data_IF_794926069973
#
_entry.id   IF_794926069973
#
_cell.length_a   1.000
_cell.length_b   1.000
_cell.length_c   1.000
_cell.angle_alpha   90.00
_cell.angle_beta   90.00
_cell.angle_gamma   90.00
#
_symmetry.space_group_name_H-M   'P 1'
#
loop_
_entity.id
_entity.type
_entity.pdbx_description
1 polymer ?
#
# COMPACT_ATOMS: atom_id res chain seq x y z
N UNK A 1 24.13 -20.13 0.21
CA UNK A 1 23.46 -20.17 1.09
C UNK A 1 21.85 -19.24 1.09
N UNK A 2 20.94 -19.77 1.25
CA UNK A 2 20.00 -19.30 0.73
C UNK A 2 19.44 -17.72 1.83
N UNK A 3 19.33 -16.68 1.64
CA UNK A 3 18.73 -15.66 2.95
C UNK A 3 17.26 -15.66 1.92
N UNK A 4 16.41 -15.79 3.44
CA UNK A 4 15.03 -14.74 3.11
C UNK A 4 14.77 -13.73 3.20
N UNK A 5 14.43 -12.93 2.01
CA UNK A 5 14.25 -11.79 2.07
C UNK A 5 12.89 -11.56 2.87
N UNK A 6 13.11 -10.63 3.63
CA UNK A 6 12.23 -9.96 4.54
C UNK A 6 12.16 -8.48 4.10
N UNK A 7 10.94 -7.77 3.69
CA UNK A 7 10.50 -6.46 3.17
C UNK A 7 10.50 -5.68 4.26
N UNK A 8 10.83 -5.78 5.99
CA UNK A 8 10.83 -5.13 6.91
C UNK A 8 12.17 -5.08 7.40
N UNK A 9 13.05 -5.45 6.97
CA UNK A 9 14.15 -5.31 7.60
C UNK A 9 15.41 -4.30 6.58
N UNK A 10 14.98 -4.28 5.16
CA UNK A 10 15.62 -3.03 4.37
C UNK A 10 14.48 -2.06 4.76
N UNK A 11 15.20 -0.78 4.85
CA UNK A 11 14.78 0.30 4.63
C UNK A 11 14.50 0.82 3.42
N UNK A 12 13.26 0.86 2.57
CA UNK A 12 13.33 1.72 1.22
C UNK A 12 13.82 3.05 1.20
N UNK A 13 14.38 3.52 -0.06
CA UNK A 13 15.06 4.41 -0.20
C UNK A 13 13.40 6.20 -0.01
N UNK A 14 12.57 5.46 -1.06
CA UNK A 14 10.88 5.67 -0.38
C UNK A 14 10.15 4.76 -0.76
N UNK A 15 9.44 4.39 0.32
CA UNK A 15 8.41 3.52 0.26
C UNK A 15 7.24 4.05 -0.84
N UNK A 16 6.69 2.87 -1.39
CA UNK A 16 5.97 3.30 -3.01
C UNK A 16 4.68 2.74 -2.55
N UNK A 17 3.71 3.09 -2.82
CA UNK A 17 2.44 3.15 -2.41
C UNK A 17 1.77 2.35 -3.90
N UNK A 18 1.16 1.11 -3.95
CA UNK A 18 0.68 0.35 -4.63
C UNK A 18 -0.08 0.84 -5.30
N UNK A 19 -0.92 1.58 -5.45
CA UNK A 19 -1.41 2.72 -6.47
C UNK A 19 -0.55 3.14 -7.38
N UNK A 20 0.95 3.69 -7.59
CA UNK A 20 1.70 3.68 -8.56
C UNK A 20 1.33 2.35 -9.35
N UNK A 21 1.30 1.22 -9.17
CA UNK A 21 1.83 -0.14 -9.39
C UNK A 21 0.13 -0.52 -10.42
N UNK A 22 -0.59 0.25 -9.48
CA UNK A 22 -1.70 -0.20 -10.15
C UNK A 22 -1.94 0.68 -11.43
N UNK A 23 -1.80 2.03 -11.44
CA UNK A 23 -1.56 2.92 -12.14
C UNK A 23 -1.47 2.37 -13.60
N UNK A 24 0.29 1.98 -13.61
CA UNK A 24 1.24 1.23 -14.16
C UNK A 24 0.76 0.03 -15.11
N UNK A 25 -0.06 -0.98 -14.52
CA UNK A 25 -0.87 -2.03 -14.61
C UNK A 25 -1.49 -1.75 -15.97
N UNK A 26 -2.55 -0.99 -15.14
CA UNK A 26 -3.64 0.03 -16.20
C UNK A 26 -2.82 0.62 -17.73
N UNK A 27 -1.68 1.27 -17.35
CA UNK A 27 -1.65 1.64 -18.95
C UNK A 27 -0.54 0.82 -19.39
N UNK A 28 -0.20 -0.33 -19.24
CA UNK A 28 0.16 -1.52 -19.33
C UNK A 28 -1.09 -2.53 -20.55
N UNK A 29 -2.05 -2.12 -19.56
CA UNK A 29 -3.40 -2.76 -20.30
C UNK A 29 -3.73 -1.96 -21.41
N UNK A 30 -3.34 -1.12 -21.14
CA UNK A 30 -4.47 0.24 -22.01
C UNK A 30 -5.50 1.02 -21.72
N UNK A 31 -6.13 0.05 -20.04
CA UNK A 31 -6.87 0.52 -19.76
C UNK A 31 -7.13 2.39 -19.33
N UNK A 32 -8.28 2.96 -19.29
CA UNK A 32 -8.44 4.34 -19.01
C UNK A 32 -8.94 4.02 -17.58
N UNK A 33 -8.41 4.85 -16.21
CA UNK A 33 -8.89 4.72 -15.07
C UNK A 33 -10.61 4.67 -15.20
N UNK A 34 -11.23 5.32 -15.79
CA UNK A 34 -12.92 5.73 -15.91
C UNK A 34 -12.95 4.46 -16.41
N UNK A 35 -12.45 3.54 -17.58
CA UNK A 35 -13.49 2.22 -17.59
C UNK A 35 -12.95 1.10 -16.67
N UNK A 36 -11.55 1.32 -15.95
CA UNK A 36 -11.70 0.80 -15.14
C UNK A 36 -12.27 0.73 -13.65
N UNK A 37 -12.35 1.72 -13.05
CA UNK A 37 -13.72 1.75 -12.36
C UNK A 37 -14.82 1.47 -12.63
N UNK A 38 -15.14 1.58 -14.33
CA UNK A 38 -16.38 0.82 -14.64
C UNK A 38 -16.40 -0.63 -14.05
N UNK A 39 -15.59 -0.74 -14.61
CA UNK A 39 -15.26 -2.83 -14.12
C UNK A 39 -15.39 -2.75 -12.83
N UNK A 40 -14.13 -2.07 -12.12
CA UNK A 40 -14.78 -2.29 -10.63
C UNK A 40 -15.89 -2.21 -9.94
N UNK A 41 -16.79 -1.26 -10.60
CA UNK A 41 -17.63 -0.59 -9.73
C UNK A 41 -18.15 0.17 -8.96
N UNK A 42 -16.81 1.02 -8.52
CA UNK A 42 -16.37 2.11 -8.04
C UNK A 42 -16.55 3.33 -8.74
N UNK A 43 -16.38 4.55 -7.87
CA UNK A 43 -15.90 5.53 -8.50
C UNK A 43 -15.10 6.44 -9.08
N UNK A 44 -15.12 6.70 -10.34
CA UNK A 44 -13.54 7.35 -10.92
C UNK A 44 -12.62 8.37 -10.10
N UNK A 45 -13.55 9.10 -8.75
CA UNK A 45 -12.47 9.85 -7.72
C UNK A 45 -12.40 8.94 -6.67
N UNK A 46 -12.70 7.73 -6.66
CA UNK A 46 -11.81 7.08 -5.35
C UNK A 46 -10.94 5.99 -5.88
N UNK A 47 -10.96 5.51 -7.53
CA UNK A 47 -9.90 4.76 -8.06
C UNK A 47 -8.69 6.06 -8.41
N UNK A 48 -9.19 7.05 -8.91
CA UNK A 48 -7.71 8.42 -8.69
C UNK A 48 -7.25 8.27 -7.85
N UNK A 49 -7.76 8.66 -6.90
CA UNK A 49 -6.93 8.76 -5.38
C UNK A 49 -6.39 7.91 -4.68
N UNK A 50 -6.74 6.32 -5.23
CA UNK A 50 -6.05 5.21 -4.94
C UNK A 50 -4.14 5.60 -5.65
N UNK A 51 -4.89 5.62 -7.10
CA UNK A 51 -3.71 5.70 -8.09
C UNK A 51 -2.83 6.88 -7.88
N UNK A 52 -3.26 7.57 -7.35
CA UNK A 52 -2.59 9.07 -6.43
C UNK A 52 -1.75 8.37 -5.01
N UNK A 53 -2.68 7.43 -4.61
CA UNK A 53 -1.66 7.09 -3.41
C UNK A 53 -2.48 7.94 -2.06
N UNK A 54 -3.52 8.85 -2.45
CA UNK A 54 -4.12 9.75 -1.20
C UNK A 54 -5.02 8.53 -0.70
N UNK A 55 -5.38 6.98 -0.96
CA UNK A 55 -5.92 6.56 -0.57
C UNK A 55 -5.76 4.97 -0.34
N UNK A 56 -5.86 3.90 0.85
CA UNK A 56 -5.26 3.04 0.39
C UNK A 56 -5.87 1.69 -0.36
N UNK A 57 -5.17 0.99 -0.74
CA UNK A 57 -6.43 -0.53 -1.48
C UNK A 57 -6.79 -1.20 -0.36
N UNK A 58 -7.88 -0.98 -0.23
CA UNK A 58 -8.42 -1.88 0.86
C UNK A 58 -8.62 -3.56 0.81
N UNK A 59 -8.98 -4.83 1.88
CA UNK A 59 -9.01 -5.87 1.17
C UNK A 59 -10.27 -6.04 0.21
N UNK A 60 -10.88 -5.02 0.04
CA UNK A 60 -12.55 -5.49 -0.56
C UNK A 60 -11.86 -5.21 -1.87
N UNK A 61 -11.25 -3.78 -2.05
CA UNK A 61 -10.75 -3.55 -3.22
C UNK A 61 -9.84 -4.58 -4.13
N UNK A 62 -8.56 -4.93 -3.31
CA UNK A 62 -7.48 -5.82 -3.53
C UNK A 62 -8.29 -6.77 -4.30
N UNK A 63 -9.68 -7.68 -3.57
CA UNK A 63 -10.23 -8.68 -4.44
C UNK A 63 -11.21 -8.06 -5.51
N UNK A 64 -11.03 -7.33 -5.87
CA UNK A 64 -11.90 -6.75 -6.96
C UNK A 64 -11.12 -6.10 -8.00
N UNK A 65 -9.74 -6.05 -8.23
CA UNK A 65 -8.15 -6.26 -8.71
C UNK A 65 -8.10 -7.32 -9.04
N UNK A 66 -8.08 -8.40 -8.20
CA UNK A 66 -7.71 -9.92 -8.74
C UNK A 66 -8.89 -10.25 -9.69
N UNK A 67 -10.06 -9.62 -9.52
CA UNK A 67 -11.23 -10.51 -10.52
C UNK A 67 -11.48 -9.60 -11.94
N UNK A 68 -10.45 -8.43 -11.57
CA UNK A 68 -10.71 -7.71 -13.08
C UNK A 68 -9.01 -7.95 -13.57
N UNK A 69 -7.84 -8.68 -12.96
CA UNK A 69 -6.50 -8.38 -13.56
C UNK A 69 -6.10 -9.78 -13.19
N UNK A 70 -6.50 -10.81 -12.46
CA UNK A 70 -6.01 -12.12 -11.78
C UNK A 70 -4.93 -11.76 -11.02
N UNK A 71 -4.02 -10.64 -10.81
CA UNK A 71 -3.17 -10.38 -9.85
C UNK A 71 -4.25 -10.65 -8.01
N UNK A 72 -3.17 -11.53 -7.64
CA UNK A 72 -3.71 -12.21 -6.10
C UNK A 72 -4.35 -10.93 -5.57
N UNK A 73 -5.08 -11.08 -5.00
CA UNK A 73 -5.70 -9.89 -4.01
C UNK A 73 -4.38 -10.00 -2.70
N UNK A 74 -3.92 -10.80 -2.21
CA UNK A 74 -3.18 -11.04 -0.72
C UNK A 74 -1.75 -10.33 -1.50
N UNK A 75 -1.59 -9.80 -3.04
CA UNK A 75 -0.40 -9.30 -2.79
C UNK A 75 -0.68 -7.71 -2.92
N UNK A 76 -1.81 -7.27 -3.08
CA UNK A 76 -1.92 -5.84 -3.54
C UNK A 76 -2.35 -5.54 -1.41
N UNK A 77 -2.46 -6.17 -0.66
CA UNK A 77 -2.88 -6.37 0.37
C UNK A 77 -1.76 -6.10 0.94
N UNK A 78 -0.84 -7.14 0.86
CA UNK A 78 0.67 -7.10 1.41
C UNK A 78 1.65 -5.73 0.88
N UNK A 79 1.26 -5.31 -0.26
CA UNK A 79 2.14 -3.87 -0.67
C UNK A 79 1.62 -3.14 0.21
N UNK A 80 0.33 -3.31 0.54
CA UNK A 80 -0.27 -2.12 0.74
C UNK A 80 0.28 -1.75 2.69
N UNK A 81 0.61 -2.72 3.08
CA UNK A 81 0.92 -3.43 4.42
C UNK A 81 2.26 -2.40 4.46
N UNK A 82 2.97 -3.02 3.56
CA UNK A 82 4.47 -2.44 3.60
C UNK A 82 4.55 -1.41 3.62
N UNK A 83 3.78 -0.27 2.47
CA UNK A 83 3.80 1.17 2.44
C UNK A 83 3.68 1.69 3.86
N UNK A 84 2.18 1.19 4.34
CA UNK A 84 1.88 2.16 5.84
C UNK A 84 3.30 1.71 7.02
N UNK A 85 3.82 0.71 6.72
CA UNK A 85 5.62 0.43 7.96
C UNK A 85 5.68 1.21 7.84
N UNK A 86 6.49 1.26 6.12
CA UNK A 86 7.47 2.21 5.92
C UNK A 86 7.00 3.94 6.33
N UNK A 87 5.82 4.07 5.97
CA UNK A 87 5.60 5.51 6.23
C UNK A 87 5.28 6.22 7.52
N UNK A 88 4.80 4.99 8.12
CA UNK A 88 4.83 4.95 9.92
C UNK A 88 5.93 5.18 10.65
N UNK A 89 6.87 4.07 10.18
CA UNK A 89 8.89 4.29 10.48
C UNK A 89 9.12 5.29 10.22
N UNK A 90 9.23 6.03 8.99
CA UNK A 90 9.55 7.60 8.73
C UNK A 90 9.02 8.63 9.24
N UNK A 91 8.22 8.59 10.36
CA UNK A 91 7.43 9.34 10.72
C UNK A 91 7.85 10.24 11.69
N UNK A 92 8.64 11.64 11.83
CA UNK A 92 9.53 12.32 12.32
C UNK A 92 8.87 12.22 14.03
N UNK A 93 7.85 12.45 14.82
CA UNK A 93 7.18 12.51 15.31
C UNK A 93 6.98 11.40 16.05
N UNK A 94 7.31 9.88 15.56
CA UNK A 94 7.05 8.10 16.24
C UNK A 94 7.86 8.20 17.12
N UNK A 95 9.64 8.74 16.87
CA UNK A 95 10.40 8.09 17.48
C UNK A 95 10.72 8.99 19.15
N UNK A 96 9.65 9.83 19.44
CA UNK A 96 9.29 11.08 20.87
C UNK A 96 8.17 9.83 21.26
N UNK A 97 7.03 9.91 20.85
CA UNK A 97 6.14 9.16 20.82
C UNK A 97 6.51 7.41 21.65
N UNK A 98 7.38 6.75 20.75
CA UNK A 98 7.90 5.93 21.30
C UNK A 98 8.91 5.91 22.49
N UNK A 99 9.32 6.78 22.90
CA UNK A 99 10.77 6.87 24.02
C UNK A 99 9.48 7.48 25.38
N UNK A 100 8.47 8.09 24.92
CA UNK A 100 7.58 8.47 25.97
C UNK A 100 6.92 6.93 26.40
N UNK A 101 6.76 6.18 25.53
CA UNK A 101 6.16 4.56 26.05
C UNK A 101 6.90 4.00 26.81
N UNK A 102 8.32 3.65 26.48
CA UNK A 102 9.32 3.23 26.83
C UNK A 102 9.50 3.73 28.63
N UNK A 103 9.53 5.00 28.44
CA UNK A 103 10.17 5.61 29.58
C UNK A 103 8.61 5.16 30.75
N UNK A 104 7.54 5.43 30.22
CA UNK A 104 6.08 4.90 31.14
C UNK A 104 6.58 3.44 31.62
N UNK A 105 6.75 2.86 30.75
CA UNK A 105 6.61 1.45 31.73
C UNK A 105 8.00 1.11 32.37
N UNK A 106 9.32 1.69 32.45
CA UNK A 106 10.22 1.59 33.05
C UNK A 106 10.00 1.94 34.35
N UNK A 107 8.65 2.97 34.68
CA UNK A 107 8.69 3.23 36.07
C UNK A 107 7.09 2.80 36.88
N UNK A 108 6.77 1.43 36.09
CA UNK A 108 5.54 0.47 36.60
C UNK A 108 6.27 -0.75 37.70
#
# INVERSE_FOLDING_TARGET
MNKVYNPYELEPFEPTHPGVLLGDELETRGLTQRKFADILGISYTVLNEVIKGKRPITPELAFKIEAATGTKAYIWVELQTQYNYWTAKKSKKLPGILDQIRNSVAVL
#
